data_IF_301298882202
#
_entry.id   IF_301298882202
#
_cell.length_a   1.000
_cell.length_b   1.000
_cell.length_c   1.000
_cell.angle_alpha   90.00
_cell.angle_beta   90.00
_cell.angle_gamma   90.00
#
_symmetry.space_group_name_H-M   'P 1'
#
loop_
_entity.id
_entity.type
_entity.pdbx_description
1 polymer ?
#
# COMPACT_ATOMS: atom_id res chain seq x y z
N UNK A 1 -4.55 -10.90 -7.68
CA UNK A 1 -5.61 -11.00 -6.38
C UNK A 1 -6.72 -9.98 -7.12
N UNK A 2 -7.92 -9.94 -5.76
CA UNK A 2 -9.05 -8.63 -6.46
C UNK A 2 -7.77 -6.76 -6.02
N UNK A 3 -7.01 -7.09 -5.31
CA UNK A 3 -5.96 -5.72 -5.15
C UNK A 3 -4.70 -5.56 -6.57
N UNK A 4 -4.65 -6.53 -7.19
CA UNK A 4 -3.80 -6.18 -8.04
C UNK A 4 -3.02 -5.64 -8.50
N UNK A 5 -3.88 -3.74 -8.29
CA UNK A 5 -2.51 -2.77 -8.14
C UNK A 5 -1.62 -2.74 -6.84
N UNK A 6 -2.32 -3.53 -5.83
CA UNK A 6 -1.50 -3.67 -4.63
C UNK A 6 -0.30 -4.74 -4.77
N UNK A 7 -0.35 -5.81 -5.58
CA UNK A 7 0.28 -7.08 -5.58
C UNK A 7 1.06 -5.88 -6.47
N UNK A 8 0.87 -5.59 -7.56
CA UNK A 8 2.10 -5.08 -8.23
C UNK A 8 2.82 -3.84 -7.80
N UNK A 9 2.44 -2.96 -6.92
CA UNK A 9 2.79 -2.42 -6.31
C UNK A 9 4.45 -2.61 -5.15
N UNK A 10 3.71 -3.80 -4.04
CA UNK A 10 4.26 -4.23 -3.45
C UNK A 10 5.61 -5.65 -3.89
N UNK A 11 5.10 -5.90 -5.30
CA UNK A 11 6.64 -6.66 -6.16
C UNK A 11 7.57 -6.04 -7.00
N UNK A 12 6.75 -4.33 -7.13
CA UNK A 12 8.10 -3.22 -7.67
C UNK A 12 8.95 -3.17 -7.05
N UNK A 13 8.37 -2.74 -5.37
CA UNK A 13 9.11 -2.35 -4.23
C UNK A 13 9.90 -3.37 -3.58
N UNK A 14 9.63 -4.69 -3.68
CA UNK A 14 10.74 -5.72 -3.60
C UNK A 14 11.80 -5.69 -4.56
N UNK A 15 11.51 -5.17 -5.74
CA UNK A 15 12.63 -5.59 -6.85
C UNK A 15 13.57 -4.56 -7.28
N UNK A 16 13.26 -3.17 -6.36
CA UNK A 16 13.99 -2.10 -6.66
C UNK A 16 13.99 -1.64 -5.05
N UNK A 17 15.02 -2.08 -4.53
CA UNK A 17 15.47 -1.90 -2.41
C UNK A 17 16.02 -0.21 -2.32
N UNK A 18 16.29 0.27 -3.95
CA UNK A 18 16.73 2.03 -3.41
C UNK A 18 15.53 2.66 -3.18
N UNK A 19 14.16 2.48 -3.72
CA UNK A 19 12.97 2.68 -2.97
C UNK A 19 12.53 2.66 -1.38
N UNK A 20 12.92 4.14 -0.62
CA UNK A 20 12.98 3.80 0.77
C UNK A 20 11.57 4.76 1.06
N UNK A 21 11.22 5.07 0.44
CA UNK A 21 9.95 5.99 0.62
C UNK A 21 8.74 6.36 -0.79
N UNK A 22 7.50 5.96 -0.30
CA UNK A 22 6.25 6.17 -1.42
C UNK A 22 5.08 7.05 -0.13
N UNK A 23 5.08 7.91 -1.30
CA UNK A 23 3.71 8.91 -0.71
C UNK A 23 2.46 8.67 -1.95
N UNK A 24 1.45 8.41 -0.64
CA UNK A 24 -0.28 8.05 -1.45
C UNK A 24 -1.10 9.00 -0.87
N UNK A 25 -1.05 9.57 -2.27
CA UNK A 25 -1.83 10.98 -2.51
C UNK A 25 -3.08 10.57 -3.26
N UNK A 26 -3.98 11.45 -3.53
CA UNK A 26 -4.91 11.55 -4.26
C UNK A 26 -6.67 11.25 -3.67
N UNK A 27 -7.77 11.19 -4.30
CA UNK A 27 -8.92 10.69 -3.90
C UNK A 27 -8.98 9.41 -3.18
N UNK A 28 -9.39 8.95 -2.73
CA UNK A 28 -9.44 7.68 -1.93
C UNK A 28 -10.94 6.76 -2.94
N UNK A 29 -10.43 6.08 -3.39
CA UNK A 29 -11.41 4.61 -3.83
C UNK A 29 -12.35 4.60 -3.17
N UNK A 30 -13.93 4.37 -3.37
CA UNK A 30 -14.76 4.16 -3.02
C UNK A 30 -14.77 2.82 -2.94
N UNK A 31 -15.51 1.91 -1.54
CA UNK A 31 -15.63 0.55 -1.81
C UNK A 31 -14.34 -0.39 -1.58
N UNK A 32 -13.63 -0.31 -2.33
CA UNK A 32 -12.33 -1.30 -2.03
C UNK A 32 -11.21 -0.43 -0.59
N UNK A 33 -11.48 0.89 -0.80
CA UNK A 33 -10.32 1.74 -0.11
C UNK A 33 -8.97 1.71 -0.26
N UNK A 34 -8.54 1.68 -1.37
CA UNK A 34 -7.42 1.17 -2.04
C UNK A 34 -6.03 1.81 -0.82
N UNK A 35 -6.47 3.02 -0.51
CA UNK A 35 -5.00 3.71 0.30
C UNK A 35 -5.06 3.62 1.95
N UNK A 36 -6.71 2.76 2.11
CA UNK A 36 -6.90 2.22 3.43
C UNK A 36 -5.90 0.97 3.58
N UNK A 37 -6.51 0.11 2.42
CA UNK A 37 -5.75 -1.20 2.81
C UNK A 37 -3.86 -1.07 2.19
N UNK A 38 -3.61 -0.32 1.77
CA UNK A 38 -2.49 -0.10 1.64
C UNK A 38 -1.53 0.23 2.73
N UNK A 39 -2.48 0.97 3.56
CA UNK A 39 -1.78 1.21 4.95
C UNK A 39 -1.87 0.19 5.99
N UNK A 40 -2.85 -0.67 5.96
CA UNK A 40 -3.42 -2.00 6.57
C UNK A 40 -2.10 -2.62 6.41
N UNK A 41 -1.63 -2.97 5.26
CA UNK A 41 -0.42 -3.76 4.77
C UNK A 41 0.30 -3.77 5.64
N UNK A 42 1.09 -2.28 5.42
CA UNK A 42 2.36 -1.42 6.15
C UNK A 42 2.27 -1.70 7.18
N UNK A 43 1.30 -1.66 8.23
CA UNK A 43 1.56 -1.34 9.76
C UNK A 43 1.25 -3.11 10.06
N UNK A 44 0.47 -3.61 9.90
CA UNK A 44 -0.30 -4.94 10.20
C UNK A 44 0.17 -6.01 9.60
N UNK A 45 0.98 -6.26 8.25
CA UNK A 45 1.00 -7.37 7.46
C UNK A 45 -0.19 -8.09 6.82
N UNK A 46 0.22 -9.40 6.77
CA UNK A 46 -1.06 -10.20 6.20
C UNK A 46 -1.25 -11.36 7.14
N UNK A 47 -2.35 -11.91 7.52
CA UNK A 47 -2.70 -13.34 8.17
C UNK A 47 -2.05 -14.63 7.38
N UNK A 48 -2.08 -15.67 7.81
CA UNK A 48 -1.25 -16.87 7.26
C UNK A 48 -2.34 -17.50 5.71
N UNK A 49 -3.35 -16.20 5.51
CA UNK A 49 -4.28 -16.52 4.08
C UNK A 49 -3.73 -15.76 3.11
N UNK A 50 -2.73 -14.77 3.67
CA UNK A 50 -2.58 -13.57 2.83
C UNK A 50 -3.16 -12.53 3.12
N UNK A 51 -4.04 -12.28 3.82
CA UNK A 51 -5.23 -11.32 3.85
C UNK A 51 -4.65 -10.45 4.80
N UNK A 52 -4.72 -9.23 4.20
CA UNK A 52 -4.58 -7.74 4.78
C UNK A 52 -5.49 -7.80 6.32
N UNK A 53 -4.33 -7.80 7.33
CA UNK A 53 -4.93 -7.54 8.86
C UNK A 53 -5.69 -6.57 9.10
N UNK A 54 -6.89 -5.83 9.23
CA UNK A 54 -7.72 -4.52 9.68
C UNK A 54 -7.94 -3.95 8.23
N UNK A 55 -7.84 -4.62 7.06
CA UNK A 55 -8.44 -3.74 5.19
C UNK A 55 -9.87 -4.28 5.67
N UNK A 56 -10.76 -2.25 5.78
CA UNK A 56 -12.28 -3.05 5.12
C UNK A 56 -12.44 -3.14 3.81
N UNK A 57 -11.31 -3.36 2.50
CA UNK A 57 -11.44 -3.76 1.18
C UNK A 57 -12.65 -5.25 1.28
N UNK A 58 -13.33 -5.89 0.34
CA UNK A 58 -14.32 -6.65 0.18
C UNK A 58 -13.56 -8.19 0.15
N UNK A 59 -12.55 -7.66 -0.70
CA UNK A 59 -11.38 -9.20 -0.52
C UNK A 59 -10.00 -8.86 -0.57
N UNK A 60 -9.43 -8.35 0.72
CA UNK A 60 -8.18 -7.66 0.98
C UNK A 60 -7.06 -8.81 0.76
N UNK A 61 -7.30 -10.47 -0.17
CA UNK A 61 -6.47 -11.12 0.26
C UNK A 61 -5.37 -10.69 -1.28
N UNK A 62 -4.37 -11.05 -0.89
CA UNK A 62 -2.62 -10.73 -1.88
C UNK A 62 -2.15 -11.88 -2.37
N UNK A 63 -1.47 -12.00 -3.72
CA UNK A 63 -1.21 -12.59 -4.74
C UNK A 63 0.61 -12.93 -4.25
N UNK A 64 1.10 -11.51 -3.42
CA UNK A 64 2.78 -11.43 -3.56
C UNK A 64 3.17 -12.54 -2.68
N UNK A 65 4.22 -12.68 -2.85
CA UNK A 65 5.36 -13.47 -1.44
C UNK A 65 5.47 -12.30 0.12
N UNK A 66 5.26 -13.84 1.23
CA UNK A 66 5.85 -12.56 2.30
C UNK A 66 6.83 -12.16 2.58
N UNK A 67 8.02 -12.56 1.83
CA UNK A 67 9.08 -11.34 1.17
C UNK A 67 8.83 -9.97 0.86
N UNK A 68 8.01 -10.21 -0.09
CA UNK A 68 8.00 -8.91 -0.77
C UNK A 68 6.85 -8.01 0.13
N UNK A 69 6.12 -8.54 0.60
CA UNK A 69 5.48 -7.77 2.16
C UNK A 69 6.29 -7.29 2.93
N UNK A 70 7.52 -8.04 3.14
CA UNK A 70 8.23 -7.59 4.88
C UNK A 70 8.85 -6.78 3.94
N UNK A 71 9.29 -6.44 3.04
CA UNK A 71 10.06 -5.52 1.86
C UNK A 71 9.39 -4.11 2.06
N UNK A 72 7.96 -4.62 1.75
CA UNK A 72 6.95 -3.45 1.59
C UNK A 72 7.16 -2.82 2.73
N UNK A 73 6.56 -3.39 3.80
CA UNK A 73 6.81 -2.88 4.89
C UNK A 73 7.83 -1.83 5.98
N UNK A 74 9.36 -2.09 5.29
CA UNK A 74 10.57 -1.67 5.73
C UNK A 74 10.34 -0.31 5.13
N UNK A 75 9.64 0.26 3.96
CA UNK A 75 9.90 1.65 3.15
C UNK A 75 9.23 2.46 4.71
N UNK A 76 9.06 3.85 4.37
CA UNK A 76 8.25 4.89 4.75
C UNK A 76 7.03 5.09 3.47
N UNK A 77 6.09 5.01 4.76
CA UNK A 77 4.73 5.30 3.67
C UNK A 77 4.08 6.98 4.36
N UNK A 78 3.80 7.41 3.29
CA UNK A 78 3.49 9.05 3.60
C UNK A 78 2.14 9.02 3.58
N UNK A 79 1.14 9.28 4.08
CA UNK A 79 -0.36 9.33 4.15
C UNK A 79 -0.82 11.25 3.75
N UNK A 80 -1.10 11.12 2.17
CA UNK A 80 -1.62 12.40 1.99
C UNK A 80 -2.70 11.88 1.40
N UNK A 81 -3.50 10.63 1.90
CA UNK A 81 -5.58 10.54 0.87
C UNK A 81 -5.79 11.57 0.95
N UNK A 82 -6.56 11.89 -0.24
CA UNK A 82 -7.44 13.21 0.05
C UNK A 82 -6.65 14.48 -0.49
N UNK A 83 -5.55 14.25 -0.38
CA UNK A 83 -5.04 15.48 -1.21
C UNK A 83 -4.47 15.21 -2.53
N UNK A 84 -5.26 16.29 -3.35
CA UNK A 84 -5.33 16.56 -4.76
C UNK A 84 -4.28 17.52 -5.20
N UNK A 85 -3.74 18.97 -4.45
CA UNK A 85 -3.15 19.60 -4.64
C UNK A 85 -1.71 19.45 -4.69
N UNK A 86 -1.00 19.46 -6.23
CA UNK A 86 0.62 19.38 -6.37
C UNK A 86 1.57 20.08 -5.77
N UNK A 87 0.90 21.40 -5.57
CA UNK A 87 1.97 22.29 -4.40
C UNK A 87 2.18 21.83 -3.00
N UNK A 88 1.05 21.23 -2.55
CA UNK A 88 1.16 20.03 -1.26
C UNK A 88 1.75 19.05 -1.13
N UNK A 89 1.45 18.51 -2.09
CA UNK A 89 2.05 16.84 -2.18
C UNK A 89 4.08 17.36 -2.41
N UNK A 90 4.18 18.09 -3.16
CA UNK A 90 5.85 18.49 -3.53
C UNK A 90 6.80 19.09 -2.59
N UNK A 91 5.69 19.75 -1.47
CA UNK A 91 6.23 20.39 -0.78
C UNK A 91 6.40 19.48 1.02
N UNK A 92 6.63 18.09 0.34
CA UNK A 92 6.94 17.06 1.45
C UNK A 92 7.72 16.06 1.07
N UNK A 93 8.38 16.24 -0.11
CA UNK A 93 9.59 14.91 -1.17
C UNK A 93 10.80 15.57 -0.94
#
# INVERSE_FOLDING_TARGET
SENKGIDELVSYISRNPEIHTIVVCGKEVTGHKTGHALFCLHKFGVDDSNRIVNSTSPDPVLGVSEQAINDFRRIKLIDMIGQTELEKIISII
#
